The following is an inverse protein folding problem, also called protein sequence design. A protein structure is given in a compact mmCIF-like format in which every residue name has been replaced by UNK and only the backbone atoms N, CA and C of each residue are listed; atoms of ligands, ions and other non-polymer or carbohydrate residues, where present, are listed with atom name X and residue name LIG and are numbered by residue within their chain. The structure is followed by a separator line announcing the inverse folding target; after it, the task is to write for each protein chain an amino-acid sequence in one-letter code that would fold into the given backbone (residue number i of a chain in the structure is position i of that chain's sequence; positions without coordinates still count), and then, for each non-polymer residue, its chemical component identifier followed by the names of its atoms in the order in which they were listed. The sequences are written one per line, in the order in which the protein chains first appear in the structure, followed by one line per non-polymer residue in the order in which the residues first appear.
data_IF_060883779715
#
_entry.id   IF_060883779715
#
_cell.length_a   1.000
_cell.length_b   1.000
_cell.length_c   1.000
_cell.angle_alpha   90.00
_cell.angle_beta   90.00
_cell.angle_gamma   90.00
#
_symmetry.space_group_name_H-M   'P 1'
#
loop_
_entity.id
_entity.type
_entity.pdbx_description
1 polymer ?
#
# COMPACT_ATOMS: atom_id res chain seq x y z
N UNK A 1 -26.47 13.31 -12.52
CA UNK A 1 -24.94 12.42 -13.21
C UNK A 1 -24.38 11.69 -11.84
N UNK A 2 -24.31 10.67 -12.50
CA UNK A 2 -24.27 9.21 -11.61
C UNK A 2 -22.97 9.34 -10.77
N UNK A 3 -23.01 9.77 -9.72
CA UNK A 3 -21.70 9.94 -8.87
C UNK A 3 -21.70 8.37 -8.18
N UNK A 4 -21.53 7.52 -9.31
CA UNK A 4 -21.38 5.93 -8.50
C UNK A 4 -19.92 5.48 -9.10
N UNK A 5 -19.22 6.49 -8.94
CA UNK A 5 -17.85 5.86 -8.93
C UNK A 5 -17.53 4.92 -8.01
N UNK A 6 -18.16 4.10 -7.82
CA UNK A 6 -18.30 2.90 -6.32
C UNK A 6 -17.04 2.23 -6.40
N UNK A 7 -15.75 2.66 -5.80
CA UNK A 7 -14.45 2.37 -5.77
C UNK A 7 -14.32 1.24 -4.22
N UNK A 8 -14.65 0.23 -4.90
CA UNK A 8 -14.88 -0.70 -3.72
C UNK A 8 -13.21 -0.28 -2.79
N UNK A 9 -13.35 -0.36 -1.57
CA UNK A 9 -12.34 -0.21 -0.45
C UNK A 9 -12.41 -1.83 0.50
N UNK A 10 -11.05 -2.36 -0.23
CA UNK A 10 -11.44 -3.62 0.59
C UNK A 10 -11.28 -4.00 2.19
N UNK A 11 -11.64 -4.67 2.81
CA UNK A 11 -11.51 -4.43 4.50
C UNK A 11 -10.00 -4.52 4.80
N UNK A 12 -9.21 -5.17 3.95
CA UNK A 12 -8.06 -4.59 4.46
C UNK A 12 -7.39 -3.40 4.74
N UNK A 13 -7.96 -2.48 3.87
CA UNK A 13 -7.50 -1.20 4.08
C UNK A 13 -8.57 -0.40 4.89
N UNK A 14 -9.48 -0.61 5.24
CA UNK A 14 -10.08 -0.52 6.43
C UNK A 14 -9.86 -0.61 7.43
N UNK A 15 -9.14 -1.57 7.64
CA UNK A 15 -8.38 -2.09 8.83
C UNK A 15 -7.05 -0.88 9.54
N UNK A 16 -6.64 -0.20 8.19
CA UNK A 16 -5.75 0.87 8.35
C UNK A 16 -6.24 2.00 8.80
N UNK A 17 -7.24 2.17 8.25
CA UNK A 17 -8.14 3.28 9.23
C UNK A 17 -9.16 3.14 10.17
N UNK A 18 -9.48 1.60 10.68
CA UNK A 18 -10.30 1.21 11.82
C UNK A 18 -9.52 1.16 13.27
N UNK A 19 -10.12 1.57 14.29
CA UNK A 19 -9.18 1.42 15.60
C UNK A 19 -10.10 0.31 16.11
N UNK A 20 -8.97 -0.68 17.20
CA UNK A 20 -9.46 -2.24 17.54
C UNK A 20 -10.91 -1.87 18.05
N UNK A 21 -11.57 -0.89 18.31
CA UNK A 21 -13.55 -0.83 18.03
C UNK A 21 -14.52 -0.98 16.83
N UNK A 22 -13.26 -1.33 15.21
CA UNK A 22 -13.53 -1.26 13.87
C UNK A 22 -14.57 -0.02 14.00
N UNK A 23 -14.24 1.53 14.28
CA UNK A 23 -14.89 2.60 13.91
C UNK A 23 -13.39 3.41 13.22
N UNK A 24 -14.20 3.82 12.06
CA UNK A 24 -13.09 4.59 11.38
C UNK A 24 -12.82 5.81 11.93
N UNK A 25 -11.42 6.12 12.07
CA UNK A 25 -10.70 7.27 12.65
C UNK A 25 -11.21 8.25 11.61
N UNK A 26 -11.63 8.31 10.07
CA UNK A 26 -11.19 9.49 9.34
C UNK A 26 -12.80 8.75 8.57
N UNK A 27 -13.46 10.06 8.01
CA UNK A 27 -14.57 10.01 7.10
C UNK A 27 -14.43 9.03 5.83
N UNK A 28 -15.71 8.14 5.76
CA UNK A 28 -15.33 7.49 4.65
C UNK A 28 -15.01 8.40 3.30
N UNK A 29 -15.38 9.20 2.80
CA UNK A 29 -14.78 9.87 1.82
C UNK A 29 -13.44 10.22 1.45
N UNK A 30 -12.52 10.25 3.00
CA UNK A 30 -11.17 10.96 2.80
C UNK A 30 -10.79 9.20 2.43
N UNK A 31 -11.13 8.57 3.25
CA UNK A 31 -10.33 7.19 3.20
C UNK A 31 -10.14 6.27 2.03
N UNK A 32 -11.91 6.89 1.03
CA UNK A 32 -12.04 6.59 -0.52
C UNK A 32 -10.64 7.06 -0.89
N UNK A 33 -10.88 8.73 -1.40
CA UNK A 33 -9.87 9.32 -1.65
C UNK A 33 -7.93 8.76 -1.33
N UNK A 34 -7.85 8.39 -0.28
CA UNK A 34 -6.42 7.88 0.11
C UNK A 34 -6.64 6.52 -0.14
N UNK A 35 -7.74 5.49 -0.34
CA UNK A 35 -6.93 4.39 -1.15
C UNK A 35 -7.23 4.55 -2.71
N UNK A 36 -7.70 5.22 -3.01
CA UNK A 36 -7.55 5.45 -4.87
C UNK A 36 -6.07 6.10 -4.69
N UNK A 37 -5.42 6.86 -3.78
CA UNK A 37 -3.62 7.36 -3.93
C UNK A 37 -2.68 6.16 -3.91
N UNK A 38 -3.48 5.38 -2.65
CA UNK A 38 -2.61 3.90 -2.21
C UNK A 38 -2.52 3.00 -3.14
N UNK A 39 -3.95 2.67 -4.21
CA UNK A 39 -3.87 1.10 -4.71
C UNK A 39 -2.99 1.79 -6.42
N UNK A 40 -3.17 3.37 -6.52
CA UNK A 40 -2.17 3.95 -7.84
C UNK A 40 -0.71 3.86 -7.39
N UNK A 41 -0.49 4.40 -6.30
CA UNK A 41 1.01 4.28 -5.88
C UNK A 41 1.55 2.52 -5.85
N UNK A 42 0.57 2.01 -5.11
CA UNK A 42 1.03 0.46 -5.57
C UNK A 42 0.98 -0.20 -6.63
N UNK A 43 0.20 -0.01 -7.67
CA UNK A 43 -0.08 -0.53 -8.89
C UNK A 43 1.16 -0.32 -9.94
N UNK A 44 1.81 1.49 -9.45
CA UNK A 44 2.88 2.32 -10.08
C UNK A 44 4.00 1.47 -9.77
N UNK A 45 4.27 1.31 -8.29
CA UNK A 45 5.34 0.75 -8.21
C UNK A 45 5.33 -1.46 -8.52
N UNK A 46 4.58 -2.02 -9.04
CA UNK A 46 4.54 -3.20 -9.71
C UNK A 46 5.81 -2.66 -11.21
N UNK A 47 5.36 -1.72 -11.34
CA UNK A 47 6.54 -1.56 -12.51
C UNK A 47 8.06 -1.32 -12.11
N UNK A 48 7.87 -1.01 -11.42
CA UNK A 48 9.23 -0.45 -10.61
C UNK A 48 10.34 -1.46 -10.04
N UNK A 49 9.27 -2.27 -9.56
CA UNK A 49 10.24 -3.40 -8.65
C UNK A 49 10.40 -4.53 -9.65
N UNK A 50 9.27 -4.93 -10.47
CA UNK A 50 9.36 -5.66 -12.04
C UNK A 50 11.06 -5.20 -12.84
N UNK A 51 11.23 -4.07 -12.64
CA UNK A 51 12.49 -3.32 -13.50
C UNK A 51 14.01 -3.80 -12.89
N UNK A 52 13.60 -3.60 -11.18
CA UNK A 52 14.50 -3.75 -10.53
C UNK A 52 14.82 -5.08 -10.14
N UNK A 53 13.66 -6.24 -10.18
CA UNK A 53 14.11 -8.11 -10.23
C UNK A 53 14.77 -8.35 -11.75
N UNK A 54 14.37 -7.40 -12.62
CA UNK A 54 15.14 -7.64 -14.01
C UNK A 54 16.55 -7.14 -13.74
N UNK A 55 17.17 -6.05 -13.43
CA UNK A 55 18.28 -5.69 -13.46
C UNK A 55 18.96 -6.15 -12.00
N UNK A 56 18.79 -6.54 -11.51
CA UNK A 56 19.97 -6.52 -10.09
C UNK A 56 19.65 -8.37 -9.91
N UNK A 57 20.48 -8.88 -8.97
CA UNK A 57 19.63 -10.29 -8.05
C UNK A 57 19.26 -9.64 -6.51
N UNK A 58 18.85 -9.16 -6.58
CA UNK A 58 18.14 -8.60 -4.94
C UNK A 58 16.77 -9.78 -5.12
N UNK A 59 16.51 -10.45 -3.54
CA UNK A 59 15.81 -11.27 -3.48
C UNK A 59 14.38 -10.17 -3.22
N UNK A 60 12.95 -10.86 -3.67
CA UNK A 60 12.37 -9.61 -3.79
C UNK A 60 11.85 -9.70 -2.18
N UNK A 61 11.96 -9.57 -1.32
CA UNK A 61 12.08 -9.14 0.09
C UNK A 61 12.51 -7.91 0.44
N UNK A 62 14.50 -7.94 -0.44
CA UNK A 62 14.72 -6.91 -0.41
C UNK A 62 14.34 -5.52 -1.90
N UNK A 63 13.50 -5.96 -2.54
CA UNK A 63 13.17 -4.77 -3.12
C UNK A 63 11.33 -3.81 -2.44
N UNK A 64 10.95 -4.99 -1.37
CA UNK A 64 10.15 -4.70 -0.73
C UNK A 64 10.19 -3.45 0.15
N UNK A 65 11.47 -3.98 1.04
CA UNK A 65 11.74 -3.40 2.05
C UNK A 65 12.77 -1.94 1.68
N UNK A 66 13.21 -1.94 0.51
CA UNK A 66 13.69 -0.84 0.29
C UNK A 66 12.69 0.38 -0.34
N UNK A 67 11.38 -0.45 -1.06
CA UNK A 67 10.32 0.11 -1.17
C UNK A 67 9.41 0.88 0.00
N UNK A 68 9.37 0.02 0.73
CA UNK A 68 8.58 0.26 2.35
C UNK A 68 9.29 1.39 2.75
N UNK A 69 10.55 1.40 2.77
CA UNK A 69 11.99 2.65 3.55
C UNK A 69 11.44 3.68 2.41
N UNK A 70 11.30 4.22 1.85
CA UNK A 70 10.89 5.05 0.52
C UNK A 70 9.76 5.45 0.88
N UNK A 71 9.00 4.83 1.01
CA UNK A 71 7.16 5.13 1.93
C UNK A 71 6.88 5.64 2.92
N UNK A 72 8.21 5.57 4.07
CA UNK A 72 8.07 5.84 5.00
C UNK A 72 9.12 7.50 5.04
N UNK A 73 9.73 7.67 3.96
CA UNK A 73 10.13 8.99 3.75
C UNK A 73 9.44 10.19 4.02
N UNK A 74 9.22 11.17 4.56
CA UNK A 74 8.35 12.07 3.89
C UNK A 74 7.76 12.36 2.87
N UNK A 75 8.50 12.19 1.90
CA UNK A 75 8.03 12.56 0.31
C UNK A 75 7.28 12.06 -0.40
N UNK A 76 6.65 10.88 0.36
CA UNK A 76 6.38 9.71 -0.36
C UNK A 76 4.00 10.20 -0.18
N UNK A 77 4.16 11.54 1.08
CA UNK A 77 2.84 12.03 1.21
C UNK A 77 2.00 10.53 1.70
N UNK A 78 2.96 9.72 2.35
CA UNK A 78 2.09 8.60 3.04
C UNK A 78 2.19 8.39 4.42
N UNK A 79 1.43 7.71 5.20
CA UNK A 79 2.16 7.14 6.37
C UNK A 79 2.08 5.98 6.78
N UNK A 80 2.94 5.87 7.83
CA UNK A 80 3.25 4.35 7.97
C UNK A 80 3.04 3.19 8.14
N UNK A 81 0.95 3.44 8.60
CA UNK A 81 -0.04 2.34 8.08
C UNK A 81 -0.04 2.28 7.08
N UNK A 82 -0.22 3.15 6.18
CA UNK A 82 -0.37 3.43 4.35
C UNK A 82 0.89 2.26 3.83
N UNK A 83 2.21 3.14 4.40
CA UNK A 83 3.06 2.34 3.46
C UNK A 83 2.98 1.09 3.71
N UNK A 84 2.96 0.51 5.00
CA UNK A 84 3.38 -1.27 5.13
C UNK A 84 1.69 -1.51 4.05
N UNK A 85 0.64 -1.12 3.84
CA UNK A 85 -0.21 -1.36 3.26
C UNK A 85 0.09 -1.53 1.64
N UNK A 86 0.70 -0.55 1.51
CA UNK A 86 0.54 -0.08 0.26
C UNK A 86 2.31 -1.67 -0.74
N UNK A 87 3.17 -1.54 0.58
CA UNK A 87 3.84 -2.79 0.02
C UNK A 87 3.40 -4.41 0.52
N UNK A 88 2.55 -4.41 1.32
CA UNK A 88 1.50 -5.95 1.81
C UNK A 88 0.82 -6.02 0.11
N UNK A 89 0.32 -4.58 -0.33
CA UNK A 89 -0.49 -5.36 -1.92
C UNK A 89 0.21 -4.68 -2.97
N UNK A 90 1.46 -4.59 -2.58
CA UNK A 90 2.41 -4.62 -4.12
C UNK A 90 2.95 -6.40 -4.03
N UNK A 91 3.28 -6.52 -3.20
CA UNK A 91 3.54 -8.00 -3.07
C UNK A 91 2.66 -9.24 -3.12
N UNK A 92 1.12 -8.44 -3.25
CA UNK A 92 -0.19 -9.93 -3.74
C UNK A 92 0.33 -9.26 -5.23
N UNK A 93 -0.03 -8.21 -5.62
CA UNK A 93 -0.19 -8.41 -7.18
C UNK A 93 1.19 -8.96 -7.99
N UNK A 94 2.57 -8.32 -7.67
CA UNK A 94 3.33 -9.53 -7.69
C UNK A 94 3.44 -11.07 -7.89
N UNK A 95 2.82 -11.28 -6.61
CA UNK A 95 2.80 -12.95 -6.55
C UNK A 95 3.57 -13.12 -5.45
N UNK A 96 4.39 -12.13 -4.93
CA UNK A 96 5.72 -12.57 -4.19
C UNK A 96 5.45 -12.57 -2.37
N UNK A 97 5.93 -13.71 -1.61
CA UNK A 97 5.76 -13.58 -0.02
C UNK A 97 5.64 -12.15 0.29
N UNK A 98 4.52 -12.21 1.54
CA UNK A 98 4.05 -10.88 2.23
C UNK A 98 5.55 -10.30 2.94
N UNK A 99 5.75 -8.76 2.61
CA UNK A 99 7.16 -8.36 3.35
C UNK A 99 7.13 -8.86 4.58
N UNK A 100 8.36 -8.71 5.35
CA UNK A 100 8.46 -8.99 6.73
C UNK A 100 9.07 -8.15 7.14
N UNK A 101 7.29 -7.30 7.52
CA UNK A 101 6.90 -5.88 8.19
C UNK A 101 6.92 -6.84 10.09
N UNK A 102 8.43 -6.41 10.23
CA UNK A 102 8.38 -6.66 11.86
C UNK A 102 7.41 -5.82 12.17
N UNK A 103 6.09 -5.98 13.15
CA UNK A 103 5.70 -5.63 14.15
C UNK A 103 6.22 -4.50 15.10
N UNK A 104 7.01 -3.53 14.70
CA UNK A 104 7.04 -2.82 15.55
C UNK A 104 6.31 -2.06 16.52
#
# INVERSE_FOLDING_TARGET
MSDDNQIFIPPSFFAVYSDARQRLSEPIGVVRERYEICEDLASHLVGHAQIQHHTEVPVESEILRRIHAGLRAPEAGVSAAEAGWIVQRLAELLGWPGPELAAD
#
